data_IF_213169751510
#
_entry.id   IF_213169751510
#
_cell.length_a   1.000
_cell.length_b   1.000
_cell.length_c   1.000
_cell.angle_alpha   90.00
_cell.angle_beta   90.00
_cell.angle_gamma   90.00
#
_symmetry.space_group_name_H-M   'P 1'
#
loop_
_entity.id
_entity.type
_entity.pdbx_description
1 polymer ?
#
# COMPACT_ATOMS: atom_id res chain seq x y z
N UNK A 1 -18.84 1.64 4.80
CA UNK A 1 -17.70 1.90 5.40
C UNK A 1 -18.32 3.09 6.50
N UNK A 2 -19.16 4.27 6.02
CA UNK A 2 -19.56 4.90 7.18
C UNK A 2 -20.31 5.15 8.00
N UNK A 3 -21.44 3.85 7.99
CA UNK A 3 -21.89 3.67 8.38
C UNK A 3 -21.51 2.81 9.60
N UNK A 4 -20.36 2.10 9.52
CA UNK A 4 -19.44 1.45 10.37
C UNK A 4 -18.89 2.37 11.46
N UNK A 5 -18.28 3.30 11.07
CA UNK A 5 -17.74 4.64 11.80
C UNK A 5 -19.09 5.44 12.41
N UNK A 6 -20.04 5.39 11.95
CA UNK A 6 -21.10 5.78 13.15
C UNK A 6 -21.42 4.97 14.06
N UNK A 7 -21.60 3.58 13.57
CA UNK A 7 -21.92 2.55 14.89
C UNK A 7 -20.83 2.79 15.77
N UNK A 8 -19.75 2.84 15.50
CA UNK A 8 -18.43 3.04 16.75
C UNK A 8 -18.18 3.96 17.18
N UNK A 9 -19.08 5.01 17.06
CA UNK A 9 -18.88 6.12 17.28
C UNK A 9 -17.73 7.09 17.49
N UNK A 10 -17.19 6.86 16.18
CA UNK A 10 -15.78 7.84 15.54
C UNK A 10 -15.05 6.80 15.25
N UNK A 11 -13.45 7.32 14.76
CA UNK A 11 -12.42 6.35 14.52
C UNK A 11 -11.49 7.52 14.33
N UNK A 12 -9.89 7.24 14.98
CA UNK A 12 -9.13 7.30 14.88
C UNK A 12 -7.60 6.63 14.10
N UNK A 13 -7.95 5.21 13.70
CA UNK A 13 -7.24 4.38 13.31
C UNK A 13 -7.42 3.93 11.89
N UNK A 14 -7.45 4.26 10.43
CA UNK A 14 -7.76 3.14 9.44
C UNK A 14 -6.98 2.79 8.82
N UNK A 15 -6.78 1.32 8.97
CA UNK A 15 -5.94 0.29 8.04
C UNK A 15 -6.65 -0.01 7.15
N UNK A 16 -5.76 0.15 5.69
CA UNK A 16 -6.80 -0.42 4.53
C UNK A 16 -5.72 -1.48 3.90
N UNK A 17 -5.66 -2.77 4.13
CA UNK A 17 -5.54 -4.08 4.14
C UNK A 17 -5.56 -4.84 2.34
N UNK A 18 -7.13 -4.61 3.02
CA UNK A 18 -7.84 -5.14 1.52
C UNK A 18 -6.51 -5.19 0.09
N UNK A 19 -6.93 -6.30 -0.97
CA UNK A 19 -6.55 -6.44 -2.07
C UNK A 19 -5.96 -7.52 -2.46
N UNK A 20 -5.84 -7.65 -3.97
CA UNK A 20 -5.77 -8.60 -4.32
C UNK A 20 -4.87 -8.91 -5.18
N UNK A 21 -4.12 -9.85 -5.85
CA UNK A 21 -2.79 -9.58 -6.83
C UNK A 21 -3.18 -11.08 -7.58
N UNK A 22 -3.10 -11.42 -8.86
CA UNK A 22 -2.83 -12.05 -10.25
C UNK A 22 -1.54 -12.42 -10.78
N UNK A 23 -1.06 -13.80 -10.56
CA UNK A 23 -0.06 -14.07 -11.87
C UNK A 23 -0.32 -13.81 -13.40
N UNK A 24 -0.67 -12.90 -14.01
CA UNK A 24 -1.63 -12.97 -15.31
C UNK A 24 -0.34 -12.57 -16.67
N UNK A 25 0.45 -13.60 -16.45
CA UNK A 25 1.38 -12.93 -17.80
C UNK A 25 0.50 -12.82 -19.18
N UNK A 26 -0.32 -13.80 -19.47
CA UNK A 26 -1.08 -13.89 -20.64
C UNK A 26 -1.77 -12.51 -20.85
N UNK A 27 -2.52 -11.83 -19.80
CA UNK A 27 -2.78 -10.38 -19.88
C UNK A 27 -4.27 -10.69 -19.52
N UNK A 28 -4.83 -11.62 -18.91
CA UNK A 28 -6.17 -11.87 -18.97
C UNK A 28 -6.84 -10.73 -18.46
N UNK A 29 -8.08 -10.19 -18.64
CA UNK A 29 -8.89 -8.82 -18.66
C UNK A 29 -9.36 -9.51 -17.66
N UNK A 30 -10.22 -10.38 -17.01
CA UNK A 30 -10.74 -10.49 -15.42
C UNK A 30 -10.01 -10.35 -14.35
N UNK A 31 -8.81 -10.95 -14.42
CA UNK A 31 -7.67 -10.75 -13.78
C UNK A 31 -6.99 -9.23 -13.71
N UNK A 32 -6.71 -8.48 -14.46
CA UNK A 32 -6.68 -7.10 -14.47
C UNK A 32 -8.31 -6.59 -13.77
N UNK A 33 -8.98 -6.63 -14.20
CA UNK A 33 -10.34 -5.88 -13.78
C UNK A 33 -10.51 -6.09 -12.44
N UNK A 34 -10.38 -7.27 -11.94
CA UNK A 34 -10.71 -7.50 -10.21
C UNK A 34 -9.34 -6.85 -9.51
N UNK A 35 -8.20 -6.78 -9.75
CA UNK A 35 -7.37 -5.82 -9.74
C UNK A 35 -7.34 -4.61 -8.99
N UNK A 36 -8.01 -4.10 -10.30
CA UNK A 36 -8.41 -2.77 -10.33
C UNK A 36 -9.31 -2.29 -9.58
N UNK A 37 -10.53 -3.23 -9.35
CA UNK A 37 -11.61 -2.89 -8.96
C UNK A 37 -11.36 -2.90 -7.03
N UNK A 38 -10.52 -3.87 -6.71
CA UNK A 38 -10.13 -4.02 -5.53
C UNK A 38 -9.22 -2.89 -5.23
N UNK A 39 -7.99 -2.86 -5.77
CA UNK A 39 -7.21 -1.96 -5.71
C UNK A 39 -7.05 -0.80 -5.19
N UNK A 40 -7.61 -0.38 -6.42
CA UNK A 40 -7.87 0.93 -6.86
C UNK A 40 -8.93 2.06 -6.45
N UNK A 41 -10.30 1.28 -7.11
CA UNK A 41 -11.93 2.17 -6.53
C UNK A 41 -11.72 1.93 -5.20
N UNK A 42 -11.59 0.57 -5.07
CA UNK A 42 -12.30 -0.07 -3.52
C UNK A 42 -11.19 0.76 -2.76
N UNK A 43 -10.10 0.73 -2.73
CA UNK A 43 -9.11 1.41 -2.04
C UNK A 43 -9.08 3.16 -1.67
N UNK A 44 -9.41 3.90 -3.22
CA UNK A 44 -10.18 5.22 -3.40
C UNK A 44 -11.01 5.46 -2.28
N UNK A 45 -12.12 5.11 -2.65
CA UNK A 45 -13.31 4.79 -1.88
C UNK A 45 -13.30 4.82 -0.04
N UNK A 46 -12.82 3.92 -0.04
CA UNK A 46 -12.37 3.67 1.39
C UNK A 46 -11.60 4.65 2.20
N UNK A 47 -10.53 5.19 1.12
CA UNK A 47 -9.95 6.23 2.36
C UNK A 47 -10.22 7.29 1.97
N UNK A 48 -10.90 7.79 0.87
CA UNK A 48 -11.71 9.17 1.05
C UNK A 48 -12.89 8.96 2.01
N UNK A 49 -13.76 7.95 2.38
CA UNK A 49 -14.48 7.89 3.74
C UNK A 49 -13.80 8.17 4.76
N UNK A 50 -12.71 7.71 5.22
CA UNK A 50 -11.99 7.92 6.05
C UNK A 50 -11.83 9.06 6.25
N UNK A 51 -10.52 9.43 5.38
CA UNK A 51 -10.09 11.28 5.43
C UNK A 51 -11.12 11.98 5.50
N UNK A 52 -12.19 12.25 4.67
CA UNK A 52 -13.75 13.01 5.35
C UNK A 52 -14.42 13.04 6.81
N UNK A 53 -14.24 11.48 7.41
CA UNK A 53 -14.19 11.68 8.63
C UNK A 53 -12.93 12.22 9.65
N UNK A 54 -11.68 12.20 8.98
CA UNK A 54 -10.76 12.57 10.13
C UNK A 54 -10.35 13.91 10.10
N UNK A 55 -10.71 14.55 8.12
CA UNK A 55 -11.04 16.02 8.53
C UNK A 55 -12.07 16.95 9.64
N UNK A 56 -13.38 16.21 9.41
CA UNK A 56 -14.31 16.45 9.95
C UNK A 56 -13.99 16.40 11.79
N UNK A 57 -13.06 15.49 11.87
CA UNK A 57 -13.14 15.40 13.88
C UNK A 57 -11.67 16.33 13.94
N UNK A 58 -10.71 16.89 12.77
CA UNK A 58 -9.72 17.18 13.11
C UNK A 58 -8.45 16.52 13.40
N UNK A 59 -8.50 15.28 13.73
CA UNK A 59 -7.40 14.19 13.73
C UNK A 59 -8.04 13.20 13.13
N UNK A 60 -6.55 12.39 12.86
CA UNK A 60 -6.50 10.95 12.70
C UNK A 60 -5.15 10.22 11.98
N UNK A 61 -5.60 8.91 11.37
CA UNK A 61 -3.96 8.34 11.07
C UNK A 61 -4.71 7.37 10.05
N UNK A 62 -4.35 7.32 8.96
CA UNK A 62 -4.87 6.38 7.75
C UNK A 62 -3.81 5.86 7.22
N UNK A 63 -3.66 4.52 7.32
CA UNK A 63 -2.37 3.87 6.99
C UNK A 63 -2.80 2.80 5.75
N UNK A 64 -2.45 2.67 5.17
CA UNK A 64 -2.67 1.25 3.50
C UNK A 64 -1.29 0.56 3.73
N UNK A 65 -1.47 -0.34 3.07
CA UNK A 65 -0.80 -1.76 2.68
C UNK A 65 -0.57 -1.14 1.25
N UNK A 66 0.64 -1.20 0.69
CA UNK A 66 0.99 -0.87 -0.83
C UNK A 66 1.56 -2.20 -0.89
N UNK A 67 3.01 -1.75 -1.44
CA UNK A 67 4.28 -3.15 -1.94
C UNK A 67 5.40 -2.05 -2.15
N UNK A 68 6.39 -3.37 -2.17
CA UNK A 68 7.36 -3.02 -3.06
C UNK A 68 7.68 -3.08 -4.33
N UNK A 69 6.15 -3.67 -4.83
CA UNK A 69 5.69 -3.68 -6.45
C UNK A 69 5.63 -2.05 -6.94
N UNK A 70 5.16 -1.45 -6.10
CA UNK A 70 5.02 -0.23 -6.07
C UNK A 70 6.04 0.40 -6.83
N UNK A 71 6.72 0.43 -6.84
CA UNK A 71 8.25 0.82 -7.89
C UNK A 71 8.35 1.00 -9.03
N UNK A 72 8.17 -0.06 -9.54
CA UNK A 72 8.13 -0.41 -11.20
C UNK A 72 7.03 -1.11 -11.34
N UNK A 73 6.72 -1.24 -13.14
CA UNK A 73 6.17 -2.02 -13.52
C UNK A 73 6.82 -3.58 -13.31
N UNK A 74 5.73 -4.94 -13.40
CA UNK A 74 5.90 -6.21 -13.40
C UNK A 74 5.69 -6.74 -14.27
N UNK A 75 6.28 -8.01 -15.39
CA UNK A 75 5.25 -8.13 -16.62
C UNK A 75 4.33 -9.18 -16.67
N UNK A 76 4.89 -10.00 -15.27
CA UNK A 76 4.04 -11.19 -14.62
C UNK A 76 2.80 -10.83 -14.11
N UNK A 77 2.73 -9.19 -13.41
CA UNK A 77 1.55 -8.71 -12.75
C UNK A 77 1.23 -6.92 -13.43
N UNK A 78 1.06 -7.10 -14.21
CA UNK A 78 0.98 -5.46 -14.73
C UNK A 78 0.20 -4.44 -13.79
N UNK A 79 -1.51 -5.38 -13.35
CA UNK A 79 -2.55 -4.47 -12.81
C UNK A 79 -1.69 -4.68 -11.31
N UNK A 80 -1.62 -5.29 -10.98
CA UNK A 80 -0.79 -5.53 -9.54
C UNK A 80 0.01 -3.72 -8.90
N UNK A 81 1.02 -4.18 -9.98
CA UNK A 81 2.33 -3.60 -9.54
C UNK A 81 1.65 -1.91 -9.93
N UNK A 82 1.04 -1.60 -10.96
CA UNK A 82 0.16 -0.33 -11.41
C UNK A 82 -0.79 -0.06 -9.90
N UNK A 83 -1.15 -0.92 -9.50
CA UNK A 83 -1.93 -0.72 -8.36
C UNK A 83 -1.73 -0.32 -7.01
N UNK A 84 -0.46 -0.66 -7.20
CA UNK A 84 0.20 -0.53 -5.81
C UNK A 84 0.85 0.84 -5.81
N UNK A 85 1.66 1.08 -7.43
CA UNK A 85 1.66 2.50 -6.95
C UNK A 85 0.57 3.99 -7.17
N UNK A 86 -0.20 3.53 -7.91
CA UNK A 86 -1.76 4.16 -7.22
C UNK A 86 -1.73 4.10 -5.88
N UNK A 87 -2.06 3.46 -5.16
CA UNK A 87 -1.78 3.12 -3.67
C UNK A 87 -0.71 4.16 -3.09
N UNK A 88 0.35 3.84 -3.01
CA UNK A 88 1.56 4.84 -2.92
C UNK A 88 1.72 6.58 -3.06
N UNK A 89 0.62 6.60 -4.39
CA UNK A 89 0.76 8.36 -4.67
C UNK A 89 -0.15 8.54 -4.69
N UNK A 90 -1.47 8.36 -4.44
CA UNK A 90 -2.97 8.65 -3.62
C UNK A 90 -2.31 8.70 -2.09
N UNK A 91 -1.55 8.03 -1.33
CA UNK A 91 -1.67 8.42 0.26
C UNK A 91 -0.42 9.38 -0.06
N UNK A 92 0.23 9.82 -0.86
CA UNK A 92 1.43 10.61 -0.61
C UNK A 92 0.68 12.04 -0.91
N UNK A 93 -0.25 12.09 -2.00
CA UNK A 93 -1.50 12.91 -1.88
C UNK A 93 -2.23 13.37 -1.27
N UNK A 94 -2.18 12.26 -0.54
CA UNK A 94 -3.40 12.74 1.12
C UNK A 94 -3.02 13.67 2.03
N UNK A 95 -1.38 12.96 2.13
CA UNK A 95 -0.19 13.77 2.98
C UNK A 95 0.20 15.21 2.86
N UNK A 96 0.16 15.49 1.49
CA UNK A 96 0.46 16.96 0.84
C UNK A 96 -0.93 17.24 1.25
N UNK A 97 -2.20 16.89 1.12
CA UNK A 97 -3.53 17.66 1.49
C UNK A 97 -3.46 18.51 2.80
N UNK A 98 -3.45 17.30 3.66
CA UNK A 98 -3.58 17.46 5.38
C UNK A 98 -2.62 18.33 5.52
N UNK A 99 -0.89 18.49 5.22
CA UNK A 99 0.02 19.34 5.40
C UNK A 99 -0.47 20.49 4.99
N UNK A 100 -0.81 20.47 3.94
CA UNK A 100 -1.59 21.96 3.52
C UNK A 100 -2.40 22.96 4.18
N UNK A 101 -3.49 21.95 4.90
CA UNK A 101 -4.65 22.07 5.81
C UNK A 101 -4.51 22.42 7.00
N UNK A 102 -2.69 22.25 7.45
CA UNK A 102 -2.58 22.50 8.75
C UNK A 102 -2.82 21.88 9.65
N UNK A 103 -3.63 20.12 9.33
CA UNK A 103 -4.17 18.99 10.09
C UNK A 103 -3.35 18.22 10.64
N UNK A 104 -3.74 17.71 11.71
CA UNK A 104 -2.96 17.03 12.39
C UNK A 104 -2.85 15.22 12.30
N UNK A 105 -3.55 15.37 11.51
CA UNK A 105 -4.18 13.77 10.12
C UNK A 105 -2.33 13.16 10.16
N UNK A 106 -2.38 11.83 10.32
CA UNK A 106 -1.36 10.98 9.68
C UNK A 106 -1.53 10.30 8.09
N UNK A 107 -0.92 10.37 8.05
CA UNK A 107 -0.44 8.89 6.92
C UNK A 107 0.43 8.21 6.76
N UNK A 108 0.09 6.64 6.92
CA UNK A 108 0.99 5.96 6.54
C UNK A 108 0.88 4.82 5.01
N UNK A 109 2.16 4.84 4.65
CA UNK A 109 2.31 4.31 3.37
C UNK A 109 3.33 2.73 3.66
N UNK A 110 2.66 1.82 4.49
CA UNK A 110 3.13 0.96 4.59
C UNK A 110 3.57 -0.46 2.51
N UNK A 111 5.21 -0.26 2.71
CA UNK A 111 6.04 -1.20 1.14
C UNK A 111 6.28 -2.23 1.93
N UNK A 112 5.18 -3.50 2.23
CA UNK A 112 6.11 -4.90 2.05
C UNK A 112 6.87 -5.37 1.13
N UNK A 113 7.87 -5.59 1.13
CA UNK A 113 8.29 -6.94 0.29
C UNK A 113 7.88 -8.21 0.54
N UNK A 114 8.27 -9.49 0.60
CA UNK A 114 7.67 -10.65 0.06
C UNK A 114 7.86 -10.81 1.87
N UNK A 115 6.18 -11.19 2.22
CA UNK A 115 5.94 -11.72 3.30
C UNK A 115 5.49 -13.21 3.25
N UNK A 116 5.40 -14.48 4.09
CA UNK A 116 4.74 -15.80 3.92
C UNK A 116 3.16 -15.43 3.94
N UNK A 117 2.70 -15.58 2.88
CA UNK A 117 0.76 -15.56 3.09
C UNK A 117 0.28 -16.08 2.03
N UNK A 118 -0.78 -16.23 1.39
CA UNK A 118 -0.98 -16.92 0.37
C UNK A 118 -1.06 -16.18 -0.40
N UNK A 119 -1.17 -14.94 -0.42
CA UNK A 119 -0.29 -14.10 -1.82
C UNK A 119 1.26 -14.06 -1.93
N UNK A 120 1.85 -14.59 -1.20
CA UNK A 120 3.08 -14.29 -1.63
C UNK A 120 2.93 -16.49 -2.72
N UNK A 121 2.94 -15.80 -3.52
CA UNK A 121 3.01 -16.70 -5.13
C UNK A 121 4.48 -16.72 -6.27
N UNK A 122 4.95 -17.74 -6.87
CA UNK A 122 5.63 -17.47 -7.92
C UNK A 122 7.44 -18.04 -7.18
N UNK A 123 8.22 -18.41 -8.70
CA UNK A 123 9.02 -19.33 -7.63
C UNK A 123 10.58 -17.29 -7.58
N UNK A 124 11.93 -18.14 -6.76
CA UNK A 124 12.46 -16.91 -6.52
C UNK A 124 12.25 -16.13 -5.74
N UNK A 125 11.12 -16.01 -4.45
CA UNK A 125 11.38 -15.32 -3.21
C UNK A 125 12.10 -15.58 -2.64
N UNK A 126 12.94 -14.50 -2.35
CA UNK A 126 13.90 -13.64 -1.23
C UNK A 126 13.61 -12.97 -0.38
N UNK A 127 13.97 -12.79 0.88
CA UNK A 127 14.17 -12.30 1.81
C UNK A 127 12.66 -12.07 2.49
N UNK A 128 11.96 -13.74 2.43
CA UNK A 128 10.65 -13.76 3.01
C UNK A 128 10.44 -13.39 4.79
N UNK A 129 9.87 -12.45 4.98
CA UNK A 129 9.77 -12.68 6.11
C UNK A 129 8.13 -13.17 7.18
N UNK A 130 8.22 -13.72 8.19
CA UNK A 130 7.03 -14.17 8.69
C UNK A 130 5.69 -13.37 9.01
N UNK A 131 4.90 -13.40 8.68
CA UNK A 131 3.64 -12.45 9.35
C UNK A 131 3.79 -11.87 10.57
N UNK A 132 4.43 -12.72 11.42
CA UNK A 132 4.24 -11.90 12.78
C UNK A 132 5.35 -10.80 13.01
N UNK A 133 6.47 -11.33 12.24
CA UNK A 133 7.77 -10.08 12.34
C UNK A 133 7.34 -8.86 11.22
N UNK A 134 6.34 -9.00 10.14
CA UNK A 134 5.51 -8.22 9.19
C UNK A 134 4.99 -7.40 9.99
N UNK A 135 4.25 -8.01 11.09
CA UNK A 135 3.00 -7.00 12.02
C UNK A 135 3.70 -6.16 12.67
N UNK A 136 4.81 -6.92 13.55
CA UNK A 136 5.89 -6.13 14.80
C UNK A 136 6.05 -4.61 13.89
N UNK A 137 6.50 -5.33 12.87
CA UNK A 137 7.24 -3.60 12.33
C UNK A 137 6.20 -2.91 11.72
N UNK A 138 5.18 -3.40 10.62
CA UNK A 138 4.24 -2.30 10.61
C UNK A 138 3.46 -1.71 11.77
N UNK A 139 3.15 -2.14 12.64
CA UNK A 139 2.46 -1.77 14.12
C UNK A 139 3.57 -0.47 14.46
N UNK A 140 4.77 -0.78 14.86
CA UNK A 140 5.87 0.26 15.26
C UNK A 140 6.06 1.19 14.21
N UNK A 141 5.67 1.32 12.85
CA UNK A 141 6.07 1.97 11.93
C UNK A 141 4.18 3.16 12.03
N UNK A 142 2.99 2.07 12.86
CA UNK A 142 2.05 3.18 12.89
C UNK A 142 1.96 3.69 14.19
N UNK A 143 2.26 3.29 15.06
CA UNK A 143 3.21 3.90 16.45
C UNK A 143 3.83 5.48 16.45
N UNK A 144 4.72 4.92 15.38
CA UNK A 144 5.62 5.97 15.13
C UNK A 144 5.37 7.39 14.06
N UNK A 145 4.13 7.11 13.44
CA UNK A 145 3.44 8.12 12.73
C UNK A 145 4.23 8.11 11.33
N UNK A 146 4.92 6.75 10.67
CA UNK A 146 5.72 7.34 9.77
C UNK A 146 4.97 7.64 8.68
N UNK A 147 5.61 8.57 7.58
CA UNK A 147 4.93 8.77 6.18
C UNK A 147 4.53 7.38 4.94
N UNK A 148 6.20 6.45 5.49
CA UNK A 148 5.88 5.73 4.63
C UNK A 148 7.08 4.43 5.54
N UNK A 149 6.88 3.33 4.91
CA UNK A 149 7.54 2.34 5.86
C UNK A 149 8.06 0.91 5.21
N UNK A 150 9.02 0.63 4.83
CA UNK A 150 9.61 -0.68 4.23
C UNK A 150 9.42 -2.04 5.28
N UNK A 151 8.59 -3.12 4.88
CA UNK A 151 8.46 -4.24 5.54
C UNK A 151 9.16 -5.57 5.30
N UNK A 152 10.36 -5.87 5.41
CA UNK A 152 11.61 -6.03 6.07
C UNK A 152 12.25 -4.18 6.00
N UNK A 153 12.60 -3.77 6.85
CA UNK A 153 13.54 -2.69 6.67
C UNK A 153 14.60 -2.58 5.40
N UNK A 154 15.22 -3.93 5.47
CA UNK A 154 16.17 -4.18 4.33
C UNK A 154 15.38 -4.14 2.71
N UNK A 155 14.30 -4.01 2.95
CA UNK A 155 13.89 -3.77 1.54
C UNK A 155 14.12 -1.95 0.79
N UNK A 156 14.18 -1.10 1.85
CA UNK A 156 14.44 0.34 1.78
C UNK A 156 15.94 0.39 0.48
N UNK A 157 17.25 -0.86 0.58
CA UNK A 157 18.20 -0.90 -0.30
C UNK A 157 17.28 -1.48 -1.64
N UNK A 158 16.89 -2.24 -1.59
CA UNK A 158 16.40 -3.07 -3.03
C UNK A 158 15.52 -1.74 -3.86
N UNK A 159 14.52 -0.77 -2.64
CA UNK A 159 13.79 0.04 -2.82
C UNK A 159 14.93 1.11 -3.95
N UNK A 160 15.91 1.58 -3.23
CA UNK A 160 16.78 2.61 -3.76
C UNK A 160 17.43 2.09 -5.01
N UNK A 161 17.84 0.79 -5.01
CA UNK A 161 18.27 0.44 -6.31
C UNK A 161 17.04 0.04 -7.73
N UNK A 162 16.05 -0.10 -7.37
CA UNK A 162 15.14 -0.35 -7.96
C UNK A 162 14.72 1.20 -9.07
N UNK A 163 14.52 2.42 -8.25
CA UNK A 163 14.52 3.70 -8.32
C UNK A 163 15.51 4.03 -9.24
N UNK A 164 16.33 3.61 -9.29
CA UNK A 164 17.96 4.28 -10.34
C UNK A 164 18.25 3.22 -11.19
N UNK A 165 17.45 2.15 -11.42
CA UNK A 165 17.64 1.12 -12.07
C UNK A 165 17.66 1.53 -13.63
N UNK A 166 18.65 1.59 -14.65
CA UNK A 166 18.09 1.94 -15.97
C UNK A 166 16.98 0.85 -17.01
N UNK A 167 16.10 1.56 -17.50
CA UNK A 167 14.93 0.26 -18.28
C UNK A 167 15.70 -0.63 -19.03
N UNK A 168 16.66 -0.66 -19.98
CA UNK A 168 17.95 -1.38 -20.68
C UNK A 168 18.05 -2.68 -19.80
N UNK A 169 18.51 -2.21 -18.59
CA UNK A 169 18.60 -3.59 -17.47
C UNK A 169 17.36 -4.34 -16.72
N UNK A 170 16.73 -3.41 -15.89
CA UNK A 170 15.25 -3.57 -15.67
C UNK A 170 14.29 -4.82 -17.13
N UNK A 171 14.82 -4.23 -17.90
CA UNK A 171 13.88 -5.15 -18.85
C UNK A 171 14.16 -6.57 -19.27
N UNK A 172 15.52 -6.97 -18.73
CA UNK A 172 16.08 -8.16 -18.70
C UNK A 172 16.03 -8.69 -17.46
N UNK A 173 15.61 -8.42 -16.31
CA UNK A 173 15.19 -9.30 -15.26
C UNK A 173 13.92 -9.80 -15.18
#
# INVERSE_FOLDING_TARGET
LAALIERLGGLDLLVLSAGVGHINADLGWEAERETIAVNVEGFAAAANIGMQHFIAQGTGHLVAISSIAALRGGGDAPAYNASKAFVSNYMEGLRHNVARRGLPIATTDVRPGFVNTAMAKGDGLFWVASPEKAAKQIYGAICARKSHAYVTKRWRLVAALMKFLPNAIYDRL
#
